data_IF_177530536960
#
_entry.id   IF_177530536960
#
_cell.length_a   1.000
_cell.length_b   1.000
_cell.length_c   1.000
_cell.angle_alpha   90.00
_cell.angle_beta   90.00
_cell.angle_gamma   90.00
#
_symmetry.space_group_name_H-M   'P 1'
#
loop_
_entity.id
_entity.type
_entity.pdbx_description
1 polymer ?
#
# COMPACT_ATOMS: atom_id res chain seq x y z
N UNK A 1 -29.79 24.23 3.53
CA UNK A 1 -30.16 24.54 4.98
C UNK A 1 -28.93 23.89 5.77
N UNK A 2 -28.52 25.08 5.90
CA UNK A 2 -27.46 24.86 6.91
C UNK A 2 -27.64 24.73 8.23
N UNK A 3 -27.53 23.53 8.98
CA UNK A 3 -27.77 22.85 10.53
C UNK A 3 -26.17 23.26 11.31
N UNK A 4 -26.20 24.86 11.84
CA UNK A 4 -25.13 25.09 12.36
C UNK A 4 -25.55 24.28 14.17
N UNK A 5 -24.42 23.33 13.95
CA UNK A 5 -24.82 22.76 15.27
C UNK A 5 -23.82 23.48 16.55
N UNK A 6 -24.68 23.92 17.38
CA UNK A 6 -24.31 24.87 18.59
C UNK A 6 -23.69 23.70 19.65
N UNK A 7 -22.65 23.77 19.93
CA UNK A 7 -21.92 23.25 20.96
C UNK A 7 -22.13 23.43 22.24
N UNK A 8 -23.01 23.02 23.00
CA UNK A 8 -23.74 23.39 24.56
C UNK A 8 -22.44 21.99 24.94
N UNK A 9 -21.37 22.61 26.18
CA UNK A 9 -20.34 21.53 26.48
C UNK A 9 -21.72 21.04 27.99
N UNK A 10 -22.12 19.75 28.14
CA UNK A 10 -22.28 19.51 29.32
C UNK A 10 -22.32 17.53 29.22
N UNK A 11 -21.29 17.30 29.84
CA UNK A 11 -21.28 16.04 30.66
C UNK A 11 -21.37 15.22 29.59
N UNK A 12 -20.52 14.33 29.52
CA UNK A 12 -19.87 12.89 29.12
C UNK A 12 -21.12 11.93 29.78
N UNK A 13 -21.65 11.37 29.42
CA UNK A 13 -23.00 9.99 28.90
C UNK A 13 -23.58 10.08 28.09
N UNK A 14 -23.30 9.64 26.84
CA UNK A 14 -24.29 8.81 26.06
C UNK A 14 -23.03 8.63 24.52
N UNK A 15 -23.14 7.31 24.27
CA UNK A 15 -22.60 6.87 23.62
C UNK A 15 -23.38 7.24 22.36
N UNK A 16 -23.43 8.12 21.41
CA UNK A 16 -24.26 8.38 20.59
C UNK A 16 -24.89 6.87 19.50
N UNK A 17 -26.13 6.56 20.24
CA UNK A 17 -26.39 5.32 19.31
C UNK A 17 -26.44 5.66 17.72
N UNK A 18 -25.29 4.85 17.46
CA UNK A 18 -24.98 5.09 15.84
C UNK A 18 -26.19 3.77 15.12
N UNK A 19 -27.24 4.81 14.23
CA UNK A 19 -28.01 4.05 13.51
C UNK A 19 -27.58 3.61 12.46
N UNK A 20 -26.89 2.59 12.06
CA UNK A 20 -27.08 2.21 10.53
C UNK A 20 -27.73 2.21 9.49
N UNK A 21 -28.86 2.06 10.02
CA UNK A 21 -29.87 2.56 8.75
C UNK A 21 -30.40 3.77 8.17
N UNK A 22 -30.20 4.71 8.90
CA UNK A 22 -30.51 5.84 8.83
C UNK A 22 -29.04 6.40 8.16
N UNK A 23 -27.99 6.22 8.48
CA UNK A 23 -26.43 6.56 8.05
C UNK A 23 -26.51 5.98 7.00
N UNK A 24 -26.61 4.66 6.21
CA UNK A 24 -27.10 4.47 5.11
C UNK A 24 -28.02 5.08 4.00
N UNK A 25 -28.79 5.08 4.83
CA UNK A 25 -29.71 6.10 3.82
C UNK A 25 -29.53 7.38 3.42
N UNK A 26 -28.96 8.28 3.91
CA UNK A 26 -28.26 9.41 3.72
C UNK A 26 -27.13 9.47 2.95
N UNK A 27 -26.04 8.61 3.42
CA UNK A 27 -25.15 7.95 2.07
C UNK A 27 -25.62 7.80 0.94
N UNK A 28 -26.70 6.66 0.73
CA UNK A 28 -27.19 6.91 -0.41
C UNK A 28 -27.92 8.25 -1.43
N UNK A 29 -28.78 8.75 -0.36
CA UNK A 29 -28.91 10.04 -1.06
C UNK A 29 -27.46 10.71 -1.70
N UNK A 30 -26.68 10.73 -1.25
CA UNK A 30 -25.60 11.89 -1.16
C UNK A 30 -24.56 11.68 -2.65
N UNK A 31 -24.34 9.75 -2.66
CA UNK A 31 -24.06 9.15 -3.51
C UNK A 31 -24.43 9.00 -4.71
N UNK A 32 -26.40 8.92 -4.58
CA UNK A 32 -26.87 9.45 -6.21
C UNK A 32 -26.45 11.10 -6.23
N UNK A 33 -26.92 11.92 -5.70
CA UNK A 33 -26.55 13.10 -5.77
C UNK A 33 -25.14 13.77 -6.72
N UNK A 34 -24.52 12.53 -6.18
CA UNK A 34 -22.83 12.83 -7.35
C UNK A 34 -22.82 12.36 -8.57
N UNK A 35 -23.65 13.06 -9.18
CA UNK A 35 -23.65 12.80 -10.97
C UNK A 35 -22.35 12.89 -11.49
N UNK A 36 -21.55 13.96 -10.87
CA UNK A 36 -20.51 14.97 -12.19
C UNK A 36 -19.33 13.91 -11.58
N UNK A 37 -19.53 12.62 -10.47
CA UNK A 37 -18.16 12.46 -9.92
C UNK A 37 -17.12 11.34 -10.81
N UNK A 38 -17.49 10.97 -11.81
CA UNK A 38 -16.21 10.63 -13.41
C UNK A 38 -15.84 11.71 -13.52
N UNK A 39 -16.66 12.64 -13.52
CA UNK A 39 -15.49 14.39 -14.17
C UNK A 39 -14.39 15.20 -12.52
N UNK A 40 -14.82 14.30 -11.72
CA UNK A 40 -13.92 14.81 -11.14
C UNK A 40 -12.64 14.42 -11.28
N UNK A 41 -11.49 15.39 -10.57
CA UNK A 41 -9.96 14.67 -10.37
C UNK A 41 -9.99 13.60 -9.45
N UNK A 42 -8.68 12.56 -9.36
CA UNK A 42 -8.59 11.05 -8.68
C UNK A 42 -9.01 11.69 -6.97
N UNK A 43 -7.97 12.84 -6.93
CA UNK A 43 -7.81 13.75 -5.76
C UNK A 43 -9.40 13.95 -4.97
N UNK A 44 -10.14 14.59 -5.64
CA UNK A 44 -11.94 15.06 -5.67
C UNK A 44 -12.56 14.07 -5.36
N UNK A 45 -12.39 12.94 -6.24
CA UNK A 45 -12.85 11.54 -5.52
C UNK A 45 -12.55 11.00 -4.46
N UNK A 46 -11.02 10.82 -4.54
CA UNK A 46 -10.90 10.21 -2.70
C UNK A 46 -11.29 11.29 -1.33
N UNK A 47 -10.98 12.45 -1.68
CA UNK A 47 -12.09 13.63 -1.03
C UNK A 47 -13.57 12.97 -0.40
N UNK A 48 -14.69 12.69 -1.54
CA UNK A 48 -15.98 12.31 -1.71
C UNK A 48 -16.13 10.93 -0.71
N UNK A 49 -14.48 10.38 -1.17
CA UNK A 49 -15.03 8.90 -0.67
C UNK A 49 -14.65 8.68 0.49
N UNK A 50 -13.71 9.91 1.62
CA UNK A 50 -13.43 9.84 2.59
C UNK A 50 -14.51 10.58 3.77
N UNK A 51 -14.96 11.45 2.79
CA UNK A 51 -16.31 12.08 3.81
C UNK A 51 -17.69 10.88 3.91
N UNK A 52 -17.29 10.12 2.56
CA UNK A 52 -18.61 9.22 2.71
C UNK A 52 -18.24 7.92 3.79
N UNK A 53 -17.13 8.11 3.78
CA UNK A 53 -16.66 6.78 5.02
C UNK A 53 -16.43 6.98 6.12
N UNK A 54 -16.59 8.24 6.46
CA UNK A 54 -16.26 8.85 7.74
C UNK A 54 -17.54 8.76 8.93
N UNK A 55 -18.23 8.18 8.65
CA UNK A 55 -19.76 8.08 9.56
C UNK A 55 -19.97 7.03 8.94
N UNK A 56 -19.50 6.30 8.29
CA UNK A 56 -20.46 4.74 7.69
C UNK A 56 -19.32 3.62 8.32
N UNK A 57 -18.48 3.72 9.02
CA UNK A 57 -17.16 2.59 9.66
C UNK A 57 -17.42 1.79 8.87
N UNK A 58 -17.08 1.91 7.70
CA UNK A 58 -16.46 0.93 6.65
C UNK A 58 -17.51 -0.44 6.70
N UNK A 59 -18.71 -0.52 7.09
CA UNK A 59 -19.63 -1.45 7.06
C UNK A 59 -19.65 -1.88 5.47
N UNK A 60 -20.37 -3.56 5.16
CA UNK A 60 -20.23 -3.58 4.34
C UNK A 60 -21.61 -3.23 3.27
N UNK A 61 -22.49 -2.72 3.82
CA UNK A 61 -23.60 -1.98 3.77
C UNK A 61 -22.96 -0.67 2.67
N UNK A 62 -21.87 -0.29 3.61
CA UNK A 62 -21.71 1.39 2.80
C UNK A 62 -20.36 0.95 1.22
N UNK A 63 -19.80 -0.02 1.93
CA UNK A 63 -19.50 -0.64 0.85
C UNK A 63 -20.26 -1.16 -0.42
N UNK A 64 -21.06 -1.17 -0.54
CA UNK A 64 -22.16 -1.89 -1.78
C UNK A 64 -22.80 -0.42 -2.03
N UNK A 65 -23.35 -0.02 -0.90
CA UNK A 65 -23.57 1.81 -1.27
C UNK A 65 -22.91 2.29 -2.37
N UNK A 66 -21.33 2.60 -2.23
CA UNK A 66 -20.20 3.23 -2.98
C UNK A 66 -19.80 2.76 -3.73
N UNK A 67 -20.31 1.58 -4.00
CA UNK A 67 -19.55 0.25 -4.88
C UNK A 67 -19.53 0.73 -6.70
N UNK A 68 -20.72 1.64 -6.79
CA UNK A 68 -20.12 2.06 -8.43
C UNK A 68 -19.29 3.36 -8.42
N UNK A 69 -19.60 4.25 -7.39
CA UNK A 69 -18.02 5.58 -7.76
C UNK A 69 -16.67 5.02 -7.44
N UNK A 70 -16.73 4.02 -6.10
CA UNK A 70 -15.22 3.68 -6.28
C UNK A 70 -15.04 2.38 -7.25
N UNK A 71 -15.71 2.10 -8.18
CA UNK A 71 -15.23 1.49 -9.21
C UNK A 71 -14.82 2.22 -10.24
N UNK A 72 -15.77 3.34 -10.45
CA UNK A 72 -15.02 4.62 -11.61
C UNK A 72 -13.89 5.08 -11.08
N UNK A 73 -13.53 5.13 -9.99
CA UNK A 73 -12.32 5.72 -9.08
C UNK A 73 -11.14 4.29 -9.44
N UNK A 74 -11.34 3.39 -8.84
CA UNK A 74 -10.68 2.01 -8.81
C UNK A 74 -9.79 2.09 -10.26
N UNK A 75 -10.79 1.84 -11.26
CA UNK A 75 -10.22 1.99 -12.79
C UNK A 75 -10.07 3.00 -13.20
N UNK A 76 -9.66 4.15 -13.15
CA UNK A 76 -8.47 5.31 -13.03
C UNK A 76 -7.10 5.05 -12.49
N UNK A 77 -7.33 3.99 -11.19
CA UNK A 77 -5.80 3.99 -10.60
C UNK A 77 -5.64 2.56 -10.87
N UNK A 78 -6.36 1.85 -11.37
CA UNK A 78 -5.97 -0.15 -12.28
C UNK A 78 -6.12 -0.82 -10.23
N UNK A 79 -6.97 -0.05 -9.42
CA UNK A 79 -7.72 -0.59 -8.75
C UNK A 79 -8.67 -1.43 -8.11
N UNK A 80 -9.38 -2.11 -7.39
CA UNK A 80 -10.44 -3.10 -6.80
C UNK A 80 -11.11 -1.96 -5.83
N UNK A 81 -12.88 -1.81 -5.92
CA UNK A 81 -13.07 -0.74 -5.25
C UNK A 81 -12.96 -0.46 -3.93
N UNK A 82 -12.79 -1.86 -3.54
CA UNK A 82 -12.12 -1.42 -1.94
C UNK A 82 -10.86 -1.10 -1.87
N UNK A 83 -10.10 -1.47 -2.39
CA UNK A 83 -8.46 -1.04 -2.76
C UNK A 83 -8.85 0.81 -2.63
N UNK A 84 -9.60 1.05 -3.80
CA UNK A 84 -9.53 2.12 -3.93
C UNK A 84 -10.08 3.28 -2.96
N UNK A 85 -11.04 2.80 -2.11
CA UNK A 85 -11.69 3.47 -0.98
C UNK A 85 -10.74 3.34 0.34
N UNK A 86 -9.95 2.19 0.08
CA UNK A 86 -8.74 1.91 1.51
C UNK A 86 -7.54 2.81 1.09
N UNK A 87 -6.85 2.91 0.04
CA UNK A 87 -6.08 4.13 -0.50
C UNK A 87 -6.64 5.09 -0.35
N UNK A 88 -7.74 5.99 -0.84
CA UNK A 88 -8.56 6.98 -0.20
C UNK A 88 -8.13 7.71 1.28
N UNK A 89 -8.64 6.49 2.34
CA UNK A 89 -8.52 6.68 3.77
C UNK A 89 -6.94 6.69 4.40
N UNK A 90 -5.87 6.03 3.57
CA UNK A 90 -4.75 6.09 3.77
C UNK A 90 -4.01 7.57 3.05
N UNK A 91 -4.30 8.02 2.12
CA UNK A 91 -4.18 9.06 1.52
C UNK A 91 -4.65 10.45 2.18
N UNK A 92 -5.97 10.41 3.10
CA UNK A 92 -6.76 11.23 4.23
C UNK A 92 -5.66 11.25 5.54
N UNK A 93 -5.23 9.95 5.70
CA UNK A 93 -4.73 9.84 7.01
C UNK A 93 -3.14 10.24 6.80
N UNK A 94 -2.64 10.76 5.90
CA UNK A 94 -1.12 10.96 5.68
C UNK A 94 -0.63 12.39 5.65
N UNK A 95 0.45 12.70 6.63
CA UNK A 95 0.74 13.57 6.98
C UNK A 95 2.03 13.73 7.11
N UNK A 96 2.92 13.48 5.80
CA UNK A 96 4.20 13.26 5.35
C UNK A 96 5.33 12.10 7.19
N UNK A 97 4.60 11.15 7.64
CA UNK A 97 4.58 10.46 8.65
C UNK A 97 3.99 9.28 8.22
N UNK A 98 4.38 8.15 9.24
CA UNK A 98 3.24 6.70 9.29
C UNK A 98 1.88 6.97 9.61
N UNK A 99 1.03 6.17 9.35
CA UNK A 99 0.24 5.87 9.31
C UNK A 99 -0.31 4.28 10.13
N UNK A 100 -0.75 4.47 11.22
CA UNK A 100 -1.49 3.22 11.77
C UNK A 100 -2.41 2.76 11.51
N UNK A 101 -2.89 1.47 11.95
CA UNK A 101 -4.31 0.83 11.93
C UNK A 101 -5.40 2.04 12.64
N UNK A 102 -4.86 2.06 13.73
CA UNK A 102 -5.50 2.72 14.74
C UNK A 102 -5.95 4.19 14.67
N UNK A 103 -5.11 4.60 13.48
CA UNK A 103 -5.41 5.95 13.25
C UNK A 103 -6.54 5.68 12.33
N UNK A 104 -6.80 4.60 11.05
CA UNK A 104 -8.20 4.52 10.35
C UNK A 104 -9.06 3.92 11.30
N UNK A 105 -9.08 3.88 12.21
CA UNK A 105 -9.85 3.73 13.55
C UNK A 105 -10.46 4.09 14.03
N UNK A 106 -9.40 5.06 14.41
CA UNK A 106 -9.97 6.78 14.98
C UNK A 106 -10.73 7.54 14.23
N UNK A 107 -10.49 7.52 12.91
CA UNK A 107 -10.52 8.11 11.70
C UNK A 107 -12.16 7.73 11.04
N UNK A 108 -12.60 6.20 11.06
CA UNK A 108 -13.24 5.84 10.13
C UNK A 108 -14.56 5.45 11.77
N UNK A 109 -14.08 5.70 12.76
CA UNK A 109 -14.64 4.70 13.69
C UNK A 109 -15.03 3.22 13.38
N UNK A 110 -14.70 2.90 12.44
CA UNK A 110 -14.48 1.37 12.39
C UNK A 110 -14.25 0.24 13.33
N UNK A 111 -14.74 -0.92 13.58
CA UNK A 111 -14.47 -1.73 14.58
C UNK A 111 -13.09 -2.77 14.03
N UNK A 112 -12.25 -2.85 15.30
CA UNK A 112 -10.85 -3.17 14.65
C UNK A 112 -11.03 -4.73 13.86
N UNK A 113 -12.65 -5.28 14.22
CA UNK A 113 -12.66 -6.72 13.95
C UNK A 113 -12.84 -6.29 12.69
N UNK A 114 -13.80 -5.21 12.50
CA UNK A 114 -13.58 -4.69 10.43
C UNK A 114 -12.77 -4.64 9.86
N UNK A 115 -11.31 -3.74 10.00
CA UNK A 115 -10.41 -3.42 9.66
C UNK A 115 -9.83 -4.94 9.58
N UNK A 116 -9.74 -6.20 10.63
CA UNK A 116 -9.03 -7.00 10.29
C UNK A 116 -9.25 -7.74 8.75
N UNK A 117 -10.94 -7.51 8.83
CA UNK A 117 -11.52 -8.51 7.66
C UNK A 117 -11.17 -7.89 6.21
N UNK A 118 -10.53 -6.32 6.63
CA UNK A 118 -10.14 -5.39 5.04
C UNK A 118 -8.27 -5.58 5.40
N UNK A 119 -8.16 -6.43 5.96
CA UNK A 119 -7.16 -6.75 5.79
C UNK A 119 -5.78 -7.40 4.33
N UNK A 120 -7.06 -8.12 4.19
CA UNK A 120 -6.51 -8.84 2.83
C UNK A 120 -6.43 -7.61 1.40
N UNK A 121 -7.46 -6.50 1.55
CA UNK A 121 -7.12 -5.40 0.83
C UNK A 121 -6.06 -4.43 1.04
N UNK A 122 -5.91 -4.13 2.40
CA UNK A 122 -4.77 -3.82 3.10
C UNK A 122 -3.13 -4.37 2.37
N UNK A 123 -3.31 -5.74 2.86
CA UNK A 123 -2.21 -6.64 1.56
C UNK A 123 -1.93 -6.49 0.55
N UNK A 124 -3.10 -6.17 -0.43
CA UNK A 124 -3.06 -5.94 -1.75
C UNK A 124 -2.55 -4.78 -2.04
N UNK A 125 -2.85 -3.76 -1.48
CA UNK A 125 -2.61 -2.08 -1.87
C UNK A 125 -0.87 -2.21 -1.43
N UNK A 126 -0.14 -2.88 -0.56
CA UNK A 126 0.96 -3.31 -0.39
C UNK A 126 1.66 -4.04 -1.35
N UNK A 127 1.22 -4.75 -2.17
CA UNK A 127 1.55 -5.57 -3.42
C UNK A 127 1.74 -4.98 -4.53
N UNK A 128 0.96 -3.82 -4.46
CA UNK A 128 0.39 -3.46 -5.88
C UNK A 128 1.26 -1.81 -5.25
N UNK A 129 2.31 -1.93 -4.54
CA UNK A 129 2.87 -0.26 -3.65
C UNK A 129 1.90 0.78 -3.71
N UNK A 130 1.54 0.47 -3.53
CA UNK A 130 0.16 2.24 -3.26
C UNK A 130 0.56 2.64 -1.98
N UNK A 131 0.83 1.53 -0.89
CA UNK A 131 1.66 1.39 0.06
C UNK A 131 2.33 0.85 0.61
N UNK A 132 3.50 1.11 1.48
CA UNK A 132 4.56 0.62 1.73
C UNK A 132 4.63 0.48 3.56
N UNK A 133 4.72 -0.89 4.05
CA UNK A 133 4.99 -1.14 5.29
C UNK A 133 6.09 -0.88 6.08
N UNK A 134 6.29 0.01 6.78
CA UNK A 134 7.18 -0.15 7.64
C UNK A 134 7.10 -0.29 9.62
N UNK A 135 8.44 -0.50 10.24
CA UNK A 135 8.76 -0.33 11.45
C UNK A 135 8.93 0.40 11.69
N UNK A 136 8.56 1.13 12.69
CA UNK A 136 8.68 1.92 13.92
C UNK A 136 9.86 1.29 15.02
N UNK A 137 11.02 2.13 14.93
CA UNK A 137 11.88 1.86 15.89
C UNK A 137 11.48 1.67 17.16
N UNK A 138 11.56 0.39 18.05
CA UNK A 138 11.66 -0.08 19.24
C UNK A 138 9.85 -0.11 19.42
N UNK A 139 9.10 -0.31 18.70
CA UNK A 139 7.86 -1.08 18.00
C UNK A 139 7.67 -2.75 17.74
N UNK A 140 6.60 -2.94 18.09
CA UNK A 140 6.45 -4.24 17.08
C UNK A 140 5.19 -4.46 16.45
N UNK A 141 4.99 -3.04 16.36
CA UNK A 141 3.51 -2.91 15.76
C UNK A 141 3.91 -2.06 13.98
N UNK A 142 3.11 -2.74 13.02
CA UNK A 142 3.51 -1.89 11.94
C UNK A 142 3.04 -0.80 11.82
N UNK A 143 3.59 0.18 10.87
CA UNK A 143 3.16 1.06 10.37
C UNK A 143 3.29 1.55 8.58
N UNK A 144 2.30 2.12 8.34
CA UNK A 144 2.40 2.11 6.80
C UNK A 144 2.64 3.72 6.16
N UNK A 145 3.09 4.00 4.86
CA UNK A 145 3.59 4.93 4.37
C UNK A 145 2.93 5.06 2.94
N UNK A 146 2.40 6.30 2.43
CA UNK A 146 2.03 6.10 0.78
C UNK A 146 3.33 6.67 0.26
N UNK A 147 3.91 6.36 -0.73
CA UNK A 147 5.08 6.52 -1.33
C UNK A 147 5.08 8.02 -1.73
N UNK A 148 5.93 9.09 -2.36
CA UNK A 148 6.02 9.84 -2.86
C UNK A 148 5.74 10.07 -4.41
N UNK A 149 5.86 9.03 -5.26
CA UNK A 149 5.51 8.93 -6.74
C UNK A 149 4.43 8.88 -6.82
N UNK A 150 3.64 7.78 -6.03
CA UNK A 150 2.17 7.37 -5.74
C UNK A 150 1.26 8.53 -5.73
N UNK A 151 1.78 9.47 -4.50
CA UNK A 151 0.92 10.64 -3.95
C UNK A 151 1.33 11.76 -5.55
N UNK A 152 2.47 11.50 -6.20
CA UNK A 152 2.99 12.29 -7.38
C UNK A 152 2.05 11.98 -8.41
N UNK A 153 1.87 10.66 -9.00
CA UNK A 153 0.63 10.05 -9.54
C UNK A 153 -0.60 10.55 -9.65
N UNK A 154 -1.23 10.24 -8.59
CA UNK A 154 -2.31 10.64 -7.97
C UNK A 154 -2.60 12.48 -8.08
N UNK A 155 -2.09 13.06 -7.61
CA UNK A 155 -1.65 14.83 -8.09
C UNK A 155 -2.25 15.04 -9.39
N UNK A 156 -1.58 14.39 -10.52
CA UNK A 156 -1.13 14.34 -12.01
C UNK A 156 -2.88 14.09 -12.82
N UNK A 157 -3.28 13.64 -11.53
CA UNK A 157 -4.73 12.60 -12.03
C UNK A 157 -4.48 11.49 -13.48
N UNK A 158 -3.55 10.69 -12.19
CA UNK A 158 -2.81 9.42 -13.52
C UNK A 158 -2.78 8.25 -12.57
N UNK A 159 -2.80 7.23 -13.37
CA UNK A 159 -2.52 5.95 -12.63
C UNK A 159 -0.87 6.12 -11.99
N UNK A 160 -1.00 5.60 -10.72
CA UNK A 160 0.33 5.08 -10.36
C UNK A 160 1.15 3.35 -11.10
N UNK A 161 2.66 3.91 -11.37
CA UNK A 161 3.20 2.64 -11.48
C UNK A 161 4.07 2.84 -11.08
N UNK A 162 4.51 1.61 -10.30
CA UNK A 162 5.40 1.40 -9.33
C UNK A 162 6.86 1.80 -9.88
N UNK A 163 7.40 0.52 -11.10
CA UNK A 163 8.47 0.59 -11.31
C UNK A 163 8.81 0.38 -12.88
N UNK A 164 9.28 0.33 -14.08
CA UNK A 164 9.19 0.56 -15.35
C UNK A 164 10.62 -0.79 -15.23
N UNK A 165 10.80 -2.09 -15.40
CA UNK A 165 11.69 -3.05 -15.66
C UNK A 165 12.24 -3.32 -17.36
N UNK A 166 11.47 -3.18 -17.89
CA UNK A 166 11.89 -3.27 -19.15
C UNK A 166 12.68 -2.41 -19.80
N UNK A 167 13.52 -3.41 -20.74
CA UNK A 167 14.73 -2.97 -21.51
C UNK A 167 15.61 -2.01 -20.83
N UNK A 168 16.09 -2.36 -19.47
CA UNK A 168 17.13 -1.62 -18.80
C UNK A 168 18.50 -2.21 -19.88
N UNK A 169 19.38 -1.55 -18.94
CA UNK A 169 20.78 -1.89 -19.29
C UNK A 169 21.53 -2.68 -18.32
N UNK A 170 22.81 -3.21 -18.14
CA UNK A 170 22.72 -3.91 -17.34
C UNK A 170 23.21 -3.41 -16.15
N UNK A 171 23.93 -2.14 -15.56
CA UNK A 171 23.85 -0.65 -14.60
C UNK A 171 22.90 -0.84 -14.45
N UNK A 172 21.32 -0.44 -15.30
CA UNK A 172 20.63 0.02 -14.52
C UNK A 172 19.69 -1.20 -13.90
N UNK A 173 19.58 -2.65 -14.66
CA UNK A 173 19.13 -3.57 -14.43
C UNK A 173 19.83 -4.05 -12.54
N UNK A 174 21.51 -3.75 -12.38
CA UNK A 174 21.76 -4.06 -11.08
C UNK A 174 21.38 -2.84 -10.00
N UNK A 175 21.11 -1.56 -10.28
CA UNK A 175 20.90 -0.73 -10.15
C UNK A 175 19.43 -0.78 -9.20
N UNK A 176 18.43 -1.28 -9.66
CA UNK A 176 17.09 -1.76 -9.77
C UNK A 176 17.25 -2.63 -8.75
N UNK A 177 17.74 -3.85 -8.56
CA UNK A 177 17.82 -5.11 -8.28
C UNK A 177 18.73 -4.58 -6.93
N UNK A 178 19.61 -3.74 -6.45
CA UNK A 178 19.95 -3.06 -5.30
C UNK A 178 18.75 -2.38 -4.22
N UNK A 179 17.71 -1.39 -5.29
CA UNK A 179 17.03 -0.62 -4.53
C UNK A 179 16.02 -1.54 -4.02
N UNK A 180 15.51 -3.31 -4.93
CA UNK A 180 14.74 -3.45 -4.39
C UNK A 180 15.32 -4.50 -2.79
N UNK A 181 16.35 -4.88 -2.65
CA UNK A 181 17.14 -5.35 -1.86
C UNK A 181 17.49 -4.12 -0.91
N UNK A 182 17.29 -3.36 -1.33
CA UNK A 182 17.62 -1.96 -0.01
C UNK A 182 16.19 -1.62 0.62
N UNK A 183 15.62 -1.67 0.41
CA UNK A 183 14.01 -1.89 0.46
C UNK A 183 13.42 -2.76 1.36
N UNK A 184 14.03 -4.15 1.11
CA UNK A 184 13.61 -5.24 2.18
C UNK A 184 14.54 -4.44 3.40
N UNK A 185 15.83 -4.41 3.10
CA UNK A 185 16.51 -4.05 4.60
C UNK A 185 16.04 -3.04 5.27
N UNK A 186 15.42 -1.97 4.70
CA UNK A 186 15.13 -0.55 5.39
C UNK A 186 13.80 -0.99 5.63
N UNK A 187 12.86 -1.25 5.00
CA UNK A 187 11.12 -1.05 5.12
C UNK A 187 10.71 -2.52 5.19
N UNK A 188 11.27 -3.73 5.62
CA UNK A 188 10.68 -5.09 6.50
C UNK A 188 10.27 -5.18 5.00
N UNK A 189 10.21 -5.03 3.88
CA UNK A 189 9.55 -5.39 3.32
C UNK A 189 8.83 -7.08 3.11
N UNK A 190 7.71 -7.77 2.78
CA UNK A 190 7.98 -8.89 2.86
C UNK A 190 7.75 -9.99 2.30
N UNK A 191 8.64 -11.00 2.47
CA UNK A 191 9.94 -12.08 1.44
C UNK A 191 8.62 -12.29 -0.18
N UNK A 192 7.80 -12.46 0.28
CA UNK A 192 6.69 -12.69 -1.20
C UNK A 192 7.14 -11.78 -2.28
N UNK A 193 6.89 -10.15 -1.43
CA UNK A 193 6.77 -9.09 -2.37
C UNK A 193 8.08 -8.71 -3.28
N UNK A 194 9.37 -8.84 -1.98
CA UNK A 194 10.89 -8.99 -2.80
C UNK A 194 10.50 -10.01 -3.47
N UNK A 195 10.58 -11.38 -3.83
CA UNK A 195 10.82 -12.39 -4.95
C UNK A 195 9.58 -12.15 -6.23
N UNK A 196 8.34 -11.33 -6.30
CA UNK A 196 7.59 -10.93 -6.98
C UNK A 196 8.40 -9.53 -7.55
N UNK A 197 8.96 -8.76 -7.07
CA UNK A 197 9.57 -8.01 -7.55
C UNK A 197 11.18 -8.21 -8.59
N UNK A 198 12.00 -8.86 -7.78
CA UNK A 198 13.18 -9.59 -8.32
C UNK A 198 12.59 -10.53 -9.22
N UNK A 199 11.20 -11.04 -9.51
CA UNK A 199 10.93 -12.06 -10.56
C UNK A 199 10.77 -11.30 -11.79
N UNK A 200 10.10 -10.27 -11.45
CA UNK A 200 9.62 -9.48 -12.58
C UNK A 200 11.00 -8.39 -13.13
N UNK A 201 11.67 -7.45 -12.61
CA UNK A 201 12.74 -7.38 -13.33
C UNK A 201 13.89 -8.17 -13.66
N UNK A 202 13.71 -9.56 -13.30
CA UNK A 202 14.39 -10.43 -14.30
C UNK A 202 14.13 -11.20 -15.16
N UNK A 203 12.53 -11.65 -14.81
CA UNK A 203 11.72 -11.75 -16.57
C UNK A 203 11.23 -10.60 -17.52
N UNK A 204 11.21 -9.01 -17.21
CA UNK A 204 11.52 -7.73 -18.26
C UNK A 204 12.75 -8.17 -19.09
N UNK A 205 13.77 -8.77 -18.53
CA UNK A 205 15.45 -8.07 -18.83
C UNK A 205 16.34 -9.69 -19.37
N UNK A 206 15.24 -10.42 -19.79
CA UNK A 206 16.37 -11.94 -20.23
C UNK A 206 17.07 -11.82 -21.19
N UNK A 207 16.90 -10.25 -21.94
CA UNK A 207 18.02 -10.36 -22.81
C UNK A 207 19.76 -9.82 -22.15
N UNK A 208 19.85 -9.39 -21.08
CA UNK A 208 20.54 -9.65 -20.12
C UNK A 208 21.18 -10.58 -19.87
N UNK A 209 22.88 -11.19 -20.05
CA UNK A 209 23.47 -12.52 -19.16
C UNK A 209 23.08 -13.02 -17.92
N UNK A 210 22.83 -11.46 -16.82
CA UNK A 210 23.11 -11.28 -15.15
C UNK A 210 21.73 -11.90 -14.95
N UNK A 211 20.30 -11.28 -15.72
CA UNK A 211 19.10 -11.44 -15.43
C UNK A 211 19.00 -12.48 -16.11
N UNK A 212 19.23 -13.71 -17.30
CA UNK A 212 19.18 -15.35 -17.90
C UNK A 212 19.50 -16.08 -16.81
N UNK A 213 21.10 -15.62 -16.27
CA UNK A 213 21.58 -16.82 -15.20
C UNK A 213 20.97 -16.77 -13.94
N UNK A 214 19.89 -15.38 -12.94
CA UNK A 214 19.21 -15.55 -11.93
C UNK A 214 18.20 -16.36 -12.74
N UNK A 215 17.29 -15.95 -13.72
CA UNK A 215 16.31 -17.07 -13.93
C UNK A 215 16.39 -18.19 -13.93
N UNK A 216 18.03 -18.74 -14.40
CA UNK A 216 18.39 -20.46 -14.57
C UNK A 216 18.51 -20.72 -12.82
N UNK A 217 19.14 -19.96 -12.06
CA UNK A 217 19.19 -20.19 -10.62
C UNK A 217 17.71 -20.53 -10.17
N UNK A 218 17.05 -19.69 -10.29
CA UNK A 218 15.48 -19.76 -9.89
C UNK A 218 14.70 -21.06 -9.56
N UNK A 219 15.17 -22.06 -10.60
CA UNK A 219 14.71 -23.51 -11.25
C UNK A 219 15.23 -24.60 -10.44
N UNK A 220 16.72 -23.80 -9.59
CA UNK A 220 17.41 -24.97 -9.21
C UNK A 220 17.87 -24.87 -7.71
N UNK A 221 18.02 -23.33 -7.49
CA UNK A 221 18.04 -23.12 -5.71
C UNK A 221 16.56 -23.22 -5.00
N UNK A 222 16.73 -22.99 -3.62
CA UNK A 222 15.48 -22.39 -3.03
C UNK A 222 15.40 -20.99 -3.03
N UNK A 223 14.14 -20.54 -1.90
CA UNK A 223 13.92 -19.47 -2.16
C UNK A 223 14.68 -18.43 -1.91
N UNK A 224 15.28 -19.19 -0.25
CA UNK A 224 16.33 -18.29 0.11
C UNK A 224 17.81 -18.05 -0.47
N UNK A 225 18.26 -18.88 -0.91
CA UNK A 225 19.24 -19.16 -1.48
C UNK A 225 19.57 -18.35 -2.80
N UNK A 226 18.09 -18.02 -3.58
CA UNK A 226 18.34 -17.39 -4.61
C UNK A 226 18.09 -15.92 -4.48
N UNK A 227 17.11 -15.48 -3.36
CA UNK A 227 17.21 -13.74 -3.05
C UNK A 227 18.84 -13.64 -2.50
N UNK A 228 19.14 -14.54 -1.91
CA UNK A 228 20.84 -14.33 -1.40
C UNK A 228 22.02 -14.26 -2.63
N UNK A 229 22.07 -15.09 -3.53
CA UNK A 229 22.26 -14.88 -5.23
C UNK A 229 22.19 -13.12 -5.54
N UNK A 230 20.73 -12.65 -5.68
CA UNK A 230 20.49 -11.75 -6.18
C UNK A 230 21.20 -10.47 -5.10
N UNK A 231 20.84 -10.44 -3.98
CA UNK A 231 21.73 -9.84 -2.99
C UNK A 231 23.12 -9.68 -3.27
N UNK A 232 24.01 -11.01 -3.29
CA UNK A 232 25.29 -10.69 -4.01
C UNK A 232 25.63 -10.20 -4.71
N UNK A 233 24.57 -10.18 -5.93
CA UNK A 233 25.41 -9.41 -7.29
C UNK A 233 24.89 -7.54 -7.03
N UNK A 234 23.48 -7.54 -5.96
CA UNK A 234 23.73 -5.79 -5.69
C UNK A 234 24.65 -5.21 -5.08
N UNK A 235 25.20 -6.31 -3.63
CA UNK A 235 26.35 -5.76 -3.06
C UNK A 235 27.55 -5.55 -4.39
N UNK A 236 28.00 -6.33 -4.82
CA UNK A 236 28.40 -6.11 -5.79
C UNK A 236 28.68 -5.07 -6.97
N UNK A 237 28.09 -4.56 -7.12
CA UNK A 237 27.35 -3.53 -8.12
C UNK A 237 27.44 -2.19 -7.26
N UNK A 238 26.93 -2.04 -5.69
CA UNK A 238 27.35 -0.91 -4.51
C UNK A 238 29.00 -1.21 -4.58
N UNK A 239 29.11 -1.91 -4.09
CA UNK A 239 31.34 -2.51 -3.60
C UNK A 239 31.84 -2.94 -4.43
N UNK A 240 32.10 -3.19 -5.88
CA UNK A 240 33.46 -4.03 -6.31
C UNK A 240 34.63 -4.44 -5.96
N UNK A 241 35.03 -3.41 -5.22
CA UNK A 241 36.56 -3.96 -4.25
C UNK A 241 36.20 -4.55 -3.09
N UNK A 242 34.85 -4.50 -2.21
CA UNK A 242 34.49 -5.73 -1.29
C UNK A 242 33.05 -5.66 -1.08
N UNK A 243 32.91 -6.98 -1.77
CA UNK A 243 31.41 -7.27 -2.15
C UNK A 243 30.75 -8.21 -1.05
N UNK A 244 30.89 -7.70 0.10
CA UNK A 244 30.26 -8.74 1.38
C UNK A 244 28.61 -8.01 1.68
N UNK A 245 28.20 -9.09 2.42
CA UNK A 245 27.31 -8.57 2.96
C UNK A 245 27.14 -9.41 4.48
N UNK A 246 26.47 -8.38 5.62
CA UNK A 246 26.76 -8.79 6.80
C UNK A 246 25.88 -9.92 7.04
N UNK A 247 25.82 -10.83 7.90
CA UNK A 247 25.08 -11.92 8.32
C UNK A 247 23.85 -11.77 9.17
N UNK A 248 24.05 -10.58 9.55
CA UNK A 248 22.58 -9.61 10.15
C UNK A 248 21.73 -9.52 9.40
N UNK A 249 22.52 -8.97 8.03
CA UNK A 249 21.87 -8.40 6.76
C UNK A 249 20.97 -9.57 5.81
N UNK A 250 21.81 -10.45 6.24
CA UNK A 250 21.39 -11.37 5.21
C UNK A 250 20.04 -12.12 5.63
N UNK A 251 20.53 -12.28 7.33
CA UNK A 251 18.97 -12.62 7.92
C UNK A 251 17.87 -12.09 8.26
N UNK A 252 17.89 -10.83 7.92
CA UNK A 252 16.60 -9.55 7.66
C UNK A 252 16.17 -10.10 5.99
N UNK A 253 17.65 -10.02 4.96
CA UNK A 253 16.89 -10.23 3.65
C UNK A 253 16.31 -11.33 3.30
N UNK A 254 16.39 -12.38 3.93
CA UNK A 254 15.75 -14.11 3.80
C UNK A 254 14.75 -14.19 4.98
N UNK A 255 14.14 -13.84 5.66
CA UNK A 255 13.59 -13.91 6.91
C UNK A 255 13.82 -15.20 7.72
N UNK A 256 14.96 -15.66 7.77
CA UNK A 256 16.02 -16.79 8.68
C UNK A 256 15.76 -16.35 10.05
N UNK A 257 15.57 -17.03 11.38
CA UNK A 257 16.20 -16.52 12.34
C UNK A 257 17.17 -17.23 12.36
N UNK A 258 18.09 -16.35 12.76
CA UNK A 258 19.54 -16.62 12.96
C UNK A 258 19.77 -17.26 14.14
N UNK A 259 18.73 -17.96 15.19
CA UNK A 259 19.33 -18.48 16.60
C UNK A 259 18.23 -19.48 16.46
N UNK A 260 18.52 -20.81 15.74
CA UNK A 260 18.11 -22.01 16.88
C UNK A 260 19.24 -22.89 16.91
#
# INVERSE_FOLDING_TARGET
>A
IRIVMIRNSKKKTEEEFWDEEAAIALLFAEVEEATDFEQLSILKMMEKMVQWADDNRLTERFFECVAEKAKIMGDKLNLTPEEAVMLSIFIANYNDSTIEINDIQKHTKASMIRLAQLQDVVDSLERHRYIQRSRRMGSSEYCYFVPKDCLKAIRSNTAYVHRKFEGLSINMFLSELSKIIGERYRNQLPVDILVEDISALVDSNLHLKASNELKKLDKILDESDWILVAALMAAEYEDPSDPTIELDSIARICDERMYR
#
